data_IF_931149272016
#
_entry.id   IF_931149272016
#
_cell.length_a   1.000
_cell.length_b   1.000
_cell.length_c   1.000
_cell.angle_alpha   90.00
_cell.angle_beta   90.00
_cell.angle_gamma   90.00
#
_symmetry.space_group_name_H-M   'P 1'
#
loop_
_entity.id
_entity.type
_entity.pdbx_description
1 polymer ?
#
# COMPACT_ATOMS: atom_id res chain seq x y z
N UNK A 1 -10.68 28.57 39.45
CA UNK A 1 -10.79 27.25 38.16
C UNK A 1 -10.99 27.31 37.51
N UNK A 2 -10.44 28.49 36.21
CA UNK A 2 -10.40 28.31 34.42
C UNK A 2 -8.98 27.54 34.37
N UNK A 3 -8.42 27.27 35.27
CA UNK A 3 -6.60 26.42 35.24
C UNK A 3 -6.85 25.15 34.58
N UNK A 4 -8.06 24.68 35.34
CA UNK A 4 -8.49 23.02 34.89
C UNK A 4 -9.56 23.54 33.68
N UNK A 5 -10.27 24.10 33.83
CA UNK A 5 -11.14 24.02 32.33
C UNK A 5 -10.20 24.45 30.62
N UNK A 6 -8.94 25.16 31.43
CA UNK A 6 -8.24 25.11 29.95
C UNK A 6 -7.36 24.02 30.10
N UNK A 7 -6.65 23.61 30.60
CA UNK A 7 -6.67 22.15 30.65
C UNK A 7 -7.44 21.01 29.78
N UNK A 8 -8.61 20.97 30.13
CA UNK A 8 -9.91 20.18 29.70
C UNK A 8 -10.08 20.57 28.15
N UNK A 9 -9.82 21.89 27.79
CA UNK A 9 -10.09 22.07 26.55
C UNK A 9 -8.84 22.11 25.41
N UNK A 10 -7.70 22.45 25.89
CA UNK A 10 -6.22 21.63 24.64
C UNK A 10 -6.72 20.37 25.00
N UNK A 11 -6.94 19.45 25.78
CA UNK A 11 -6.73 17.96 25.68
C UNK A 11 -7.58 17.95 24.89
N UNK A 12 -8.50 18.24 25.03
CA UNK A 12 -9.90 17.99 23.91
C UNK A 12 -9.49 18.28 22.04
N UNK A 13 -8.84 19.75 22.22
CA UNK A 13 -8.20 20.40 20.51
C UNK A 13 -7.00 19.03 20.24
N UNK A 14 -6.50 18.40 21.08
CA UNK A 14 -4.96 17.58 20.85
C UNK A 14 -6.05 16.29 20.54
N UNK A 15 -7.40 15.47 20.99
CA UNK A 15 -7.71 14.47 20.39
C UNK A 15 -8.07 14.92 19.33
N UNK A 16 -8.88 16.14 19.33
CA UNK A 16 -9.51 16.54 17.75
C UNK A 16 -8.43 16.27 16.79
N UNK A 17 -7.09 17.00 16.84
CA UNK A 17 -6.37 16.79 16.19
C UNK A 17 -5.17 15.43 15.70
N UNK A 18 -5.93 14.33 16.28
CA UNK A 18 -5.20 13.11 16.30
C UNK A 18 -6.12 12.42 15.62
N UNK A 19 -7.41 12.85 15.90
CA UNK A 19 -8.26 11.84 14.89
C UNK A 19 -9.03 12.29 13.67
N UNK A 20 -8.24 13.41 12.79
CA UNK A 20 -8.17 14.18 11.78
C UNK A 20 -7.33 13.13 11.16
N UNK A 21 -6.60 12.34 11.35
CA UNK A 21 -5.39 11.34 10.67
C UNK A 21 -6.00 10.30 10.53
N UNK A 22 -7.48 9.84 10.56
CA UNK A 22 -8.07 8.37 10.83
C UNK A 22 -9.54 7.83 10.06
N UNK A 23 -8.29 8.14 8.35
CA UNK A 23 -9.29 7.00 7.43
C UNK A 23 -8.42 6.28 6.61
N UNK A 24 -8.31 5.59 6.63
CA UNK A 24 -7.40 4.94 5.53
C UNK A 24 -8.82 3.65 5.35
N UNK A 25 -9.06 3.77 3.96
CA UNK A 25 -10.84 3.04 3.76
C UNK A 25 -9.91 2.01 2.94
N UNK A 26 -10.25 0.61 3.62
CA UNK A 26 -9.86 -0.68 3.08
C UNK A 26 -10.86 -0.74 1.95
N UNK A 27 -10.22 -1.38 0.78
CA UNK A 27 -11.07 -1.83 -0.37
C UNK A 27 -12.34 -2.97 0.26
N UNK A 28 -13.77 -2.48 0.04
CA UNK A 28 -14.28 -4.19 -0.12
C UNK A 28 -13.92 -5.38 -0.31
N UNK A 29 -13.25 -6.32 0.52
CA UNK A 29 -12.60 -7.54 -0.02
C UNK A 29 -13.77 -8.33 -0.83
N UNK A 30 -13.81 -8.71 -2.09
CA UNK A 30 -14.51 -9.59 -2.49
C UNK A 30 -15.39 -10.59 -1.98
N UNK A 31 -16.49 -11.13 -1.65
CA UNK A 31 -16.68 -12.02 -0.84
C UNK A 31 -15.80 -13.25 -1.62
N UNK A 32 -15.61 -13.38 -3.24
CA UNK A 32 -14.90 -14.25 -3.63
C UNK A 32 -13.93 -14.66 -3.20
N UNK A 33 -12.93 -13.72 -2.54
CA UNK A 33 -11.58 -14.08 -2.46
C UNK A 33 -11.31 -14.08 -0.99
N UNK A 34 -12.41 -14.81 0.07
CA UNK A 34 -12.75 -15.16 1.30
C UNK A 34 -11.57 -16.67 1.56
N UNK A 35 -11.92 -17.04 0.70
CA UNK A 35 -11.07 -18.16 0.73
C UNK A 35 -9.86 -18.62 -0.31
N UNK A 36 -9.07 -17.31 -0.98
CA UNK A 36 -8.46 -16.82 -1.50
C UNK A 36 -7.38 -16.57 -1.16
N UNK A 37 -6.19 -17.76 -0.93
CA UNK A 37 -4.74 -16.85 -0.11
C UNK A 37 -3.72 -17.44 -1.02
N UNK A 38 -3.13 -16.76 -2.09
CA UNK A 38 -2.50 -16.51 -3.25
C UNK A 38 -0.81 -16.80 -2.06
N UNK A 39 0.19 -18.02 -2.90
CA UNK A 39 1.17 -17.96 -2.01
C UNK A 39 2.49 -17.07 -2.69
N UNK A 40 1.89 -16.43 -3.75
CA UNK A 40 2.75 -14.95 -4.31
C UNK A 40 2.10 -14.24 -4.69
N UNK A 41 2.93 -12.98 -4.44
CA UNK A 41 2.01 -11.31 -4.77
C UNK A 41 3.20 -10.76 -5.82
N UNK A 42 2.77 -9.88 -7.37
CA UNK A 42 3.64 -9.67 -7.69
C UNK A 42 3.16 -8.04 -8.13
N UNK A 43 3.41 -7.16 -7.70
CA UNK A 43 3.56 -5.23 -7.63
C UNK A 43 3.84 -4.51 -8.70
N UNK A 44 2.71 -4.34 -9.38
CA UNK A 44 2.51 -3.73 -10.76
C UNK A 44 3.05 -2.32 -10.44
N UNK A 45 3.60 -1.39 -11.25
CA UNK A 45 3.76 -0.30 -11.27
C UNK A 45 2.57 0.85 -10.75
N UNK A 46 2.52 1.66 -9.97
CA UNK A 46 1.52 2.39 -9.18
C UNK A 46 1.90 3.57 -10.28
N UNK A 47 0.15 4.12 -10.96
CA UNK A 47 0.18 5.60 -11.08
C UNK A 47 0.47 6.52 -10.16
N UNK A 48 1.94 7.14 -9.95
CA UNK A 48 2.06 8.42 -8.72
C UNK A 48 1.33 9.64 -8.99
N UNK A 49 0.46 9.72 -9.80
CA UNK A 49 0.03 11.44 -10.78
C UNK A 49 1.26 12.19 -10.63
N UNK A 50 0.81 13.44 -9.69
CA UNK A 50 1.68 14.73 -10.08
C UNK A 50 3.48 14.53 -9.19
N UNK A 51 2.90 13.49 -8.51
CA UNK A 51 4.07 13.34 -7.70
C UNK A 51 5.29 12.68 -7.71
N UNK A 52 6.12 12.88 -8.91
CA UNK A 52 6.91 12.14 -10.05
C UNK A 52 8.04 11.89 -8.91
N UNK A 53 8.52 12.47 -7.42
CA UNK A 53 9.69 11.82 -6.41
C UNK A 53 8.96 10.32 -5.62
N UNK A 54 7.66 10.10 -5.67
CA UNK A 54 7.24 8.76 -5.49
C UNK A 54 7.19 7.51 -6.35
N UNK A 55 7.75 8.13 -7.96
CA UNK A 55 7.93 6.88 -8.33
C UNK A 55 9.51 5.84 -8.54
N UNK A 56 8.66 4.91 -8.04
CA UNK A 56 9.44 4.09 -7.69
C UNK A 56 9.94 3.50 -6.38
N UNK A 57 9.95 4.76 -5.76
CA UNK A 57 9.85 4.40 -4.39
C UNK A 57 8.92 3.64 -3.48
N UNK A 58 7.51 4.10 -3.94
CA UNK A 58 6.63 3.69 -3.18
C UNK A 58 6.16 2.00 -4.07
N UNK A 59 6.49 1.09 -4.74
CA UNK A 59 6.52 0.09 -5.33
C UNK A 59 7.54 -0.50 -4.21
N UNK A 60 8.85 -0.05 -3.95
CA UNK A 60 9.40 -0.76 -3.17
C UNK A 60 8.86 -0.99 -1.58
N UNK A 61 8.19 0.51 -1.15
CA UNK A 61 7.95 0.32 0.19
C UNK A 61 6.56 -0.69 0.05
N UNK A 62 5.94 -0.80 -0.93
CA UNK A 62 4.78 -1.73 -0.87
C UNK A 62 5.83 -3.01 -0.88
N UNK A 63 6.73 -3.31 -1.21
CA UNK A 63 7.14 -4.85 -0.99
C UNK A 63 7.79 -4.72 -0.02
N UNK A 64 8.70 -3.66 0.50
CA UNK A 64 8.51 -4.26 1.95
C UNK A 64 8.12 -4.51 2.88
N UNK A 65 7.05 -4.30 3.12
CA UNK A 65 5.87 -4.10 4.21
C UNK A 65 5.25 -5.14 3.77
N UNK A 66 5.21 -5.95 2.85
CA UNK A 66 4.47 -6.88 2.26
C UNK A 66 5.53 -8.40 2.84
N UNK A 67 6.53 -8.27 2.38
CA UNK A 67 8.05 -8.72 2.95
C UNK A 67 8.10 -9.34 4.53
N UNK A 68 7.48 -8.18 4.93
CA UNK A 68 7.94 -7.69 6.26
C UNK A 68 6.74 -8.87 7.03
N UNK A 69 5.19 -8.08 6.79
CA UNK A 69 4.19 -9.13 7.07
C UNK A 69 4.26 -10.83 6.71
N UNK A 70 5.00 -11.28 5.87
CA UNK A 70 5.42 -12.53 5.82
C UNK A 70 3.63 -13.81 5.44
N UNK A 71 2.68 -12.41 4.94
CA UNK A 71 1.98 -13.24 4.29
C UNK A 71 1.69 -13.51 2.63
N UNK A 72 2.77 -13.51 2.41
CA UNK A 72 3.37 -14.27 0.78
C UNK A 72 4.41 -15.35 0.81
N UNK A 73 4.82 -16.48 0.73
CA UNK A 73 5.73 -17.27 0.32
C UNK A 73 7.00 -16.28 -0.85
N UNK A 74 6.40 -15.56 -1.96
CA UNK A 74 7.14 -15.05 -2.25
C UNK A 74 6.27 -13.83 -2.93
N UNK A 75 7.18 -12.13 -2.63
CA UNK A 75 7.04 -11.02 -3.19
C UNK A 75 8.24 -10.78 -4.40
N UNK A 76 7.29 -10.48 -5.52
CA UNK A 76 8.06 -10.16 -7.03
C UNK A 76 7.63 -8.48 -6.88
N UNK A 77 8.63 -7.94 -6.52
CA UNK A 77 8.73 -6.45 -6.18
C UNK A 77 8.60 -5.73 -8.20
N UNK A 78 8.12 -4.68 -8.56
CA UNK A 78 8.20 -4.34 -9.82
C UNK A 78 9.58 -4.07 -10.73
N UNK A 79 10.44 -4.07 -10.27
CA UNK A 79 11.78 -4.41 -11.20
C UNK A 79 12.18 -5.82 -11.41
N UNK A 80 11.89 -6.75 -10.50
CA UNK A 80 11.99 -8.30 -10.73
C UNK A 80 10.96 -8.77 -12.29
N UNK A 81 10.01 -8.26 -11.60
CA UNK A 81 8.79 -8.24 -12.74
C UNK A 81 8.92 -7.92 -14.18
N UNK A 82 9.60 -6.35 -14.54
CA UNK A 82 9.72 -5.91 -15.57
C UNK A 82 11.11 -6.99 -16.10
N UNK A 83 12.03 -7.48 -15.41
CA UNK A 83 12.74 -8.66 -15.79
C UNK A 83 12.34 -9.27 -16.66
N UNK A 84 11.64 -10.32 -15.71
CA UNK A 84 10.62 -11.76 -15.93
C UNK A 84 9.46 -11.12 -17.48
N UNK A 85 9.13 -10.22 -17.53
CA UNK A 85 8.32 -9.47 -18.72
C UNK A 85 9.29 -9.61 -20.09
N UNK A 86 10.52 -8.89 -20.11
CA UNK A 86 11.54 -8.27 -20.68
C UNK A 86 12.09 -9.84 -21.21
N UNK A 87 12.23 -10.81 -20.22
CA UNK A 87 12.57 -11.95 -20.66
C UNK A 87 12.23 -13.12 -21.06
N UNK A 88 10.77 -12.95 -21.03
CA UNK A 88 9.57 -13.55 -22.20
C UNK A 88 8.45 -13.41 -22.68
N UNK A 89 8.94 -13.68 -23.96
CA UNK A 89 8.01 -12.93 -25.46
C UNK A 89 6.34 -13.31 -24.76
N UNK A 90 6.08 -14.39 -24.20
CA UNK A 90 4.75 -14.56 -24.05
C UNK A 90 4.22 -13.58 -22.91
N UNK A 91 4.90 -13.91 -22.19
CA UNK A 91 4.76 -12.35 -20.97
C UNK A 91 4.30 -11.15 -21.46
N UNK A 92 5.49 -11.15 -22.32
CA UNK A 92 5.47 -9.81 -22.84
C UNK A 92 4.19 -9.42 -23.85
N UNK A 93 3.92 -10.15 -24.45
CA UNK A 93 2.44 -9.55 -25.54
C UNK A 93 1.27 -10.29 -24.35
N UNK A 94 1.26 -10.81 -23.68
CA UNK A 94 0.27 -10.79 -22.64
C UNK A 94 -0.37 -9.07 -22.17
N UNK A 95 1.01 -8.42 -21.45
CA UNK A 95 0.83 -6.91 -21.32
C UNK A 95 0.87 -5.82 -22.31
N UNK A 96 0.91 -6.19 -23.96
CA UNK A 96 1.15 -5.60 -24.78
C UNK A 96 -0.22 -5.54 -25.56
N UNK A 97 -1.20 -6.11 -25.34
CA UNK A 97 -2.29 -6.96 -25.57
C UNK A 97 -3.59 -5.82 -25.42
#
# INVERSE_FOLDING_TARGET
MPKKVHRIKIFLLCIFMVSACTTLRFSQVDPAAKDFHPRSIAILKVDIGPHGQAKGVLEKVIANVLTGKKWYSSVIDNQNLENKIRDNEELKNAVNE
#
